data_IF_685021772468
#
_entry.id   IF_685021772468
#
_cell.length_a   1.000
_cell.length_b   1.000
_cell.length_c   1.000
_cell.angle_alpha   90.00
_cell.angle_beta   90.00
_cell.angle_gamma   90.00
#
_symmetry.space_group_name_H-M   'P 1'
#
loop_
_entity.id
_entity.type
_entity.pdbx_description
1 polymer ?
#
# COMPACT_ATOMS: atom_id res chain seq x y z
N UNK A 1 20.06 -3.16 -8.33
CA UNK A 1 18.07 -3.78 -9.06
C UNK A 1 17.75 -2.35 -9.70
N UNK A 2 16.77 -1.96 -10.21
CA UNK A 2 16.55 -1.25 -11.07
C UNK A 2 15.80 -0.37 -10.25
N UNK A 3 15.50 -0.42 -8.95
CA UNK A 3 15.36 0.75 -7.87
C UNK A 3 16.48 1.57 -7.91
N UNK A 4 17.64 0.78 -8.00
CA UNK A 4 18.99 1.41 -7.10
C UNK A 4 19.36 2.38 -8.85
N UNK A 5 19.26 1.83 -9.70
CA UNK A 5 19.55 2.24 -11.44
C UNK A 5 18.59 3.68 -11.34
N UNK A 6 17.08 4.01 -10.71
CA UNK A 6 16.46 4.75 -10.82
C UNK A 6 15.95 5.66 -9.57
N UNK A 7 17.31 5.72 -8.90
CA UNK A 7 17.22 5.65 -7.38
C UNK A 7 17.17 7.50 -7.03
N UNK A 8 18.18 8.49 -8.28
CA UNK A 8 17.96 9.93 -8.19
C UNK A 8 16.13 10.45 -8.22
N UNK A 9 16.12 11.51 -7.26
CA UNK A 9 14.69 12.24 -7.54
C UNK A 9 13.33 11.55 -6.68
N UNK A 10 13.82 9.93 -6.00
CA UNK A 10 13.54 9.20 -5.23
C UNK A 10 13.79 9.44 -3.31
N UNK A 11 12.68 9.70 -2.54
CA UNK A 11 12.54 9.63 -1.13
C UNK A 11 12.33 8.62 -1.24
N UNK A 12 12.47 7.16 -0.39
CA UNK A 12 12.50 6.04 -0.14
C UNK A 12 11.96 5.37 1.03
N UNK A 13 11.87 5.48 1.58
CA UNK A 13 11.46 4.73 3.62
C UNK A 13 11.11 3.30 3.75
N UNK A 14 11.92 2.58 4.13
CA UNK A 14 11.84 1.11 4.77
C UNK A 14 10.69 0.83 4.94
N UNK A 15 9.60 1.50 4.62
CA UNK A 15 8.22 0.40 4.48
C UNK A 15 7.89 -0.20 5.95
N UNK A 16 6.91 -1.00 6.34
CA UNK A 16 6.28 -1.66 7.30
C UNK A 16 7.01 -3.10 8.09
N UNK A 17 6.69 -3.60 8.88
CA UNK A 17 6.86 -4.36 9.53
C UNK A 17 7.08 -5.52 8.25
N UNK A 18 6.70 -5.99 7.40
CA UNK A 18 7.37 -6.55 6.18
C UNK A 18 8.69 -5.92 5.31
N UNK A 19 8.88 -5.00 5.38
CA UNK A 19 10.02 -4.46 4.85
C UNK A 19 11.26 -5.36 5.25
N UNK A 20 12.40 -4.91 3.93
CA UNK A 20 13.28 -5.58 4.56
C UNK A 20 14.18 -5.29 5.80
N UNK A 21 14.07 -4.12 6.30
CA UNK A 21 14.65 -3.28 7.14
C UNK A 21 14.04 -3.89 8.50
N UNK A 22 12.74 -4.00 8.74
CA UNK A 22 12.53 -4.40 9.71
C UNK A 22 12.34 -5.65 9.66
N UNK A 23 12.23 -6.42 8.98
CA UNK A 23 12.50 -8.38 8.72
C UNK A 23 13.83 -8.49 9.49
N UNK A 24 14.45 -7.69 8.71
CA UNK A 24 16.01 -8.17 9.77
C UNK A 24 16.25 -7.56 10.89
N UNK A 25 15.69 -6.40 11.44
CA UNK A 25 15.22 -6.86 12.67
C UNK A 25 14.81 -8.07 13.52
N UNK A 26 13.66 -8.40 12.88
CA UNK A 26 12.99 -9.73 13.35
C UNK A 26 14.08 -10.85 13.06
N UNK A 27 15.02 -10.98 12.02
CA UNK A 27 15.79 -11.83 12.26
C UNK A 27 17.04 -11.80 13.27
N UNK A 28 17.02 -10.57 14.01
CA UNK A 28 18.35 -10.99 14.99
C UNK A 28 19.50 -10.04 14.78
N UNK A 29 19.39 -9.49 13.39
CA UNK A 29 20.68 -8.84 12.87
C UNK A 29 21.29 -8.13 13.93
N UNK A 30 22.52 -8.04 13.69
CA UNK A 30 23.68 -6.97 14.25
C UNK A 30 23.37 -5.40 13.75
N UNK A 31 23.89 -4.58 14.88
CA UNK A 31 23.67 -3.68 14.79
C UNK A 31 24.23 -2.62 13.16
N UNK A 32 25.77 -3.17 13.14
CA UNK A 32 26.11 -3.06 11.77
C UNK A 32 25.45 -3.50 10.37
N UNK A 33 24.83 -4.53 10.77
CA UNK A 33 24.03 -5.48 9.44
C UNK A 33 23.22 -4.64 9.12
N UNK A 34 21.97 -3.63 10.35
CA UNK A 34 20.95 -3.16 10.56
C UNK A 34 21.04 -2.02 9.91
N UNK A 35 22.58 -1.34 9.98
CA UNK A 35 22.99 0.10 9.37
C UNK A 35 23.21 0.14 8.27
N UNK A 36 23.57 -1.15 7.72
CA UNK A 36 24.04 -1.11 6.31
C UNK A 36 22.39 -1.43 5.74
N UNK A 37 21.59 -2.46 5.92
CA UNK A 37 20.17 -1.98 5.28
C UNK A 37 19.61 -0.45 5.18
N UNK A 38 19.67 0.06 6.38
CA UNK A 38 18.97 1.34 6.49
C UNK A 38 19.76 2.33 5.95
N UNK A 39 21.09 2.20 5.51
CA UNK A 39 22.11 3.10 4.98
C UNK A 39 21.55 3.39 3.05
N UNK A 40 20.75 2.77 2.56
CA UNK A 40 20.12 2.92 1.54
C UNK A 40 18.72 3.80 1.38
N UNK A 41 18.18 3.90 2.09
CA UNK A 41 16.93 4.37 2.57
C UNK A 41 17.28 5.96 3.10
N UNK A 42 15.91 6.95 2.96
CA UNK A 42 16.59 8.31 3.17
C UNK A 42 15.78 8.41 4.47
N UNK A 43 14.30 7.94 5.31
CA UNK A 43 13.70 7.65 6.64
C UNK A 43 13.07 6.48 6.36
N UNK A 44 13.16 6.41 7.96
CA UNK A 44 13.46 4.62 8.72
C UNK A 44 11.13 5.37 9.01
N UNK A 45 11.12 3.83 9.13
CA UNK A 45 9.22 4.15 9.60
C UNK A 45 9.09 3.41 10.80
N UNK A 46 8.12 3.59 11.74
CA UNK A 46 7.52 3.02 12.91
C UNK A 46 6.03 2.95 12.70
N UNK A 47 5.26 2.65 13.18
CA UNK A 47 3.96 2.26 13.21
C UNK A 47 3.40 2.05 15.00
N UNK A 48 2.17 2.27 14.79
CA UNK A 48 1.47 2.31 16.13
C UNK A 48 1.72 0.54 16.82
N UNK A 49 1.64 -0.28 18.06
CA UNK A 49 2.04 -1.42 18.49
C UNK A 49 0.92 -2.24 17.81
N UNK A 50 -0.51 -1.27 17.82
CA UNK A 50 -1.52 -2.38 17.51
C UNK A 50 -2.13 -2.87 16.17
N UNK A 51 -0.99 -2.25 15.45
CA UNK A 51 -0.82 -2.34 14.09
C UNK A 51 0.45 -3.82 13.36
N UNK A 52 1.01 -4.66 14.79
CA UNK A 52 1.95 -5.62 15.25
C UNK A 52 1.31 -6.15 15.77
N UNK A 53 -0.01 -6.35 16.64
CA UNK A 53 -0.55 -7.22 17.47
C UNK A 53 -0.62 -8.60 16.64
N UNK A 54 -0.59 -9.03 15.76
CA UNK A 54 -0.61 -10.42 15.05
C UNK A 54 1.07 -10.75 15.42
N UNK A 55 1.59 -10.20 15.62
CA UNK A 55 3.00 -10.87 16.03
C UNK A 55 3.02 -11.80 17.55
N UNK A 56 2.34 -10.86 18.36
CA UNK A 56 2.20 -11.76 19.72
C UNK A 56 1.09 -13.08 19.56
N UNK A 57 0.22 -12.67 18.08
CA UNK A 57 -0.70 -13.87 18.01
C UNK A 57 0.21 -15.26 17.58
N UNK A 58 1.35 -14.60 16.50
CA UNK A 58 1.63 -16.04 16.31
C UNK A 58 3.33 -16.00 17.18
N UNK A 59 3.25 -15.99 17.68
CA UNK A 59 4.30 -15.63 18.87
C UNK A 59 5.84 -15.21 18.14
N UNK A 60 6.00 -14.23 17.51
CA UNK A 60 6.93 -13.29 17.02
C UNK A 60 7.63 -12.55 17.86
N UNK A 61 6.73 -12.28 18.32
CA UNK A 61 6.95 -11.01 19.54
C UNK A 61 6.02 -11.77 20.67
N UNK A 62 6.91 -11.55 22.36
CA UNK A 62 6.25 -11.88 23.27
C UNK A 62 5.14 -11.38 23.82
N UNK A 63 5.18 -9.64 23.89
CA UNK A 63 4.69 -9.25 24.73
C UNK A 63 4.75 -7.54 24.26
N UNK A 64 3.96 -6.41 24.52
CA UNK A 64 3.96 -5.49 24.15
C UNK A 64 5.11 -4.35 24.31
N UNK A 65 6.26 -4.74 24.92
CA UNK A 65 7.34 -4.13 25.74
C UNK A 65 8.80 -4.49 24.53
N UNK A 66 8.25 -5.29 23.82
CA UNK A 66 9.55 -6.05 22.96
C UNK A 66 8.70 -5.79 21.68
N UNK A 67 7.25 -5.14 21.08
CA UNK A 67 6.74 -4.38 20.07
C UNK A 67 7.64 -3.06 19.96
N UNK A 68 7.80 -2.66 21.42
CA UNK A 68 7.83 -1.27 21.29
C UNK A 68 9.83 -0.98 20.95
N UNK A 69 10.08 -2.07 21.80
CA UNK A 69 11.74 -2.61 21.55
C UNK A 69 12.08 -2.53 19.74
N UNK A 70 11.49 -3.26 18.70
CA UNK A 70 11.28 -3.26 17.77
C UNK A 70 11.27 -1.73 16.98
N UNK A 71 10.54 -1.35 17.66
CA UNK A 71 10.01 0.41 17.31
C UNK A 71 11.77 1.42 17.81
N UNK A 72 12.14 1.26 19.08
CA UNK A 72 13.36 1.81 19.84
C UNK A 72 14.79 1.28 19.05
N UNK A 73 14.65 -0.03 18.46
CA UNK A 73 15.61 -0.59 17.72
C UNK A 73 15.77 0.80 16.17
N UNK A 74 14.66 0.78 15.42
CA UNK A 74 14.16 1.53 14.34
C UNK A 74 15.07 2.82 14.63
N UNK A 75 14.30 3.57 15.88
CA UNK A 75 15.27 4.77 15.89
C UNK A 75 16.92 4.81 16.32
N UNK A 76 16.98 3.68 17.55
CA UNK A 76 18.38 3.40 17.11
C UNK A 76 19.01 3.95 16.17
N UNK A 77 19.14 3.04 15.27
CA UNK A 77 19.56 2.91 14.06
C UNK A 77 19.73 3.78 13.24
N UNK A 78 18.59 4.82 12.96
CA UNK A 78 18.05 5.96 12.39
C UNK A 78 19.04 7.16 12.93
N UNK A 79 19.45 7.32 14.23
CA UNK A 79 19.70 8.04 15.31
C UNK A 79 21.31 7.75 14.90
N UNK A 80 21.30 6.66 15.21
CA UNK A 80 22.86 6.66 14.55
C UNK A 80 23.27 7.15 12.78
N UNK A 81 22.45 6.94 11.73
CA UNK A 81 22.85 7.07 10.98
C UNK A 81 22.17 8.76 10.71
N UNK A 82 22.15 9.59 11.25
CA UNK A 82 21.52 10.86 11.34
C UNK A 82 20.69 11.15 10.46
N UNK A 83 19.78 9.93 10.43
CA UNK A 83 18.39 9.45 8.99
C UNK A 83 16.97 10.32 10.34
N UNK A 84 16.17 10.66 9.59
CA UNK A 84 14.38 11.19 10.28
C UNK A 84 13.61 9.25 10.28
N UNK A 85 13.07 9.72 11.20
CA UNK A 85 12.27 8.39 11.62
C UNK A 85 10.67 9.07 11.72
N UNK A 86 9.93 8.66 10.67
CA UNK A 86 8.31 8.76 11.02
C UNK A 86 7.91 8.00 11.25
N UNK A 87 6.35 8.10 11.91
CA UNK A 87 5.55 7.75 12.58
C UNK A 87 4.25 6.98 11.24
N UNK A 88 4.04 6.41 11.03
CA UNK A 88 2.77 6.26 10.12
C UNK A 88 1.56 5.06 10.54
N UNK A 89 0.07 5.24 9.95
CA UNK A 89 -0.59 5.11 10.65
C UNK A 89 -1.17 3.46 10.01
N UNK A 90 -0.59 3.10 8.55
CA UNK A 90 -1.29 2.16 7.94
C UNK A 90 -2.38 2.18 7.28
N UNK A 91 -3.50 3.17 6.94
CA UNK A 91 -4.40 3.41 6.87
C UNK A 91 -4.96 2.87 5.70
N UNK A 92 -6.07 2.09 6.19
CA UNK A 92 -6.64 1.34 5.48
C UNK A 92 -8.51 1.63 5.30
N UNK A 93 -8.94 2.49 6.35
CA UNK A 93 -10.77 2.71 6.50
C UNK A 93 -10.57 3.92 7.52
N UNK A 94 -11.61 4.76 7.54
CA UNK A 94 -12.09 6.09 8.07
C UNK A 94 -12.14 5.53 9.67
N UNK A 95 -13.02 5.37 10.15
CA UNK A 95 -13.79 5.15 11.48
C UNK A 95 -13.22 3.40 11.95
N UNK A 96 -13.08 3.48 13.12
CA UNK A 96 -13.08 2.25 14.05
C UNK A 96 -13.89 1.21 12.95
N UNK A 97 -15.39 2.13 13.54
CA UNK A 97 -16.41 0.67 12.93
C UNK A 97 -16.05 0.39 11.33
N UNK A 98 -15.58 0.81 10.79
CA UNK A 98 -15.70 0.32 9.02
C UNK A 98 -14.60 -0.58 8.80
N UNK A 99 -14.06 -1.09 9.93
CA UNK A 99 -13.47 -2.30 9.95
C UNK A 99 -14.35 -3.57 9.18
N UNK A 100 -14.97 -3.95 9.32
CA UNK A 100 -16.35 -4.74 8.66
C UNK A 100 -16.09 -4.81 7.47
N UNK A 101 -16.14 -3.41 6.73
CA UNK A 101 -15.77 -3.39 5.33
C UNK A 101 -15.02 -4.00 4.55
N UNK A 102 -13.36 -3.96 5.27
CA UNK A 102 -12.20 -4.62 5.28
C UNK A 102 -12.22 -5.99 5.37
N UNK A 103 -13.04 -6.42 6.18
CA UNK A 103 -13.09 -8.16 6.47
C UNK A 103 -13.57 -8.88 5.32
N UNK A 104 -14.59 -8.06 4.93
CA UNK A 104 -15.33 -8.41 3.63
C UNK A 104 -14.49 -8.25 2.20
N UNK A 105 -13.75 -7.35 2.64
CA UNK A 105 -12.91 -7.04 1.19
C UNK A 105 -11.82 -8.02 0.66
N UNK A 106 -11.03 -8.68 1.85
CA UNK A 106 -10.64 -9.32 2.12
C UNK A 106 -10.66 -10.78 2.20
N UNK A 107 -12.34 -11.09 2.81
CA UNK A 107 -12.95 -12.40 2.73
C UNK A 107 -12.82 -12.85 0.72
N UNK A 108 -13.53 -11.65 0.23
CA UNK A 108 -14.11 -12.08 -1.43
C UNK A 108 -12.25 -12.17 -2.38
N UNK A 109 -11.40 -12.05 -1.60
CA UNK A 109 -10.46 -12.05 -1.97
C UNK A 109 -9.62 -13.43 -1.81
N UNK A 110 -10.30 -14.17 -0.81
CA UNK A 110 -9.61 -15.30 -0.30
C UNK A 110 -8.38 -15.13 0.43
N UNK A 111 -8.31 -14.16 0.99
CA UNK A 111 -7.50 -14.24 2.53
C UNK A 111 -7.54 -14.83 3.31
N UNK A 112 -6.62 -15.77 4.04
CA UNK A 112 -7.36 -16.39 5.22
C UNK A 112 -7.52 -15.47 6.81
N UNK A 113 -6.45 -14.61 6.66
CA UNK A 113 -6.82 -13.58 7.75
C UNK A 113 -7.73 -12.37 7.73
N UNK A 114 -8.45 -12.91 6.87
CA UNK A 114 -9.75 -11.69 6.86
C UNK A 114 -10.29 -10.96 7.84
N UNK A 115 -10.58 -12.14 9.09
CA UNK A 115 -11.44 -11.98 10.38
C UNK A 115 -10.57 -11.39 11.29
N UNK A 116 -8.85 -10.88 11.08
CA UNK A 116 -8.04 -10.78 12.36
C UNK A 116 -8.41 -9.33 12.56
N UNK A 117 -8.86 -8.54 13.58
CA UNK A 117 -8.98 -7.30 14.09
C UNK A 117 -7.44 -6.53 14.16
N UNK A 118 -7.69 -5.27 12.92
CA UNK A 118 -6.38 -4.61 12.73
C UNK A 118 -7.10 -2.89 12.87
N UNK A 119 -6.93 -2.76 13.94
CA UNK A 119 -7.25 -1.10 14.07
C UNK A 119 -6.08 0.20 12.85
N UNK A 120 -6.55 -0.43 11.83
CA UNK A 120 -6.33 0.28 10.78
C UNK A 120 -6.92 1.68 10.14
N UNK A 121 -7.39 1.94 10.78
CA UNK A 121 -8.51 3.71 10.78
C UNK A 121 -7.37 5.09 11.00
N UNK A 122 -7.98 5.49 10.56
CA UNK A 122 -7.17 7.30 10.40
C UNK A 122 -6.83 7.62 11.54
N UNK A 123 -6.17 7.60 11.91
CA UNK A 123 -6.09 8.29 13.84
C UNK A 123 -5.74 9.85 13.24
N UNK A 124 -5.99 10.63 14.07
CA UNK A 124 -6.02 12.26 14.19
C UNK A 124 -4.29 12.36 15.06
N UNK A 125 -3.94 13.35 14.87
CA UNK A 125 -3.09 13.86 15.27
C UNK A 125 -2.64 13.53 17.09
N UNK A 126 -3.14 13.69 17.17
CA UNK A 126 -3.71 13.78 19.29
C UNK A 126 -3.43 12.01 19.22
N UNK A 127 -4.45 11.20 18.60
CA UNK A 127 -4.01 9.75 18.88
C UNK A 127 -2.75 8.88 18.66
N UNK A 128 -2.39 9.69 17.30
CA UNK A 128 -1.07 9.32 17.02
C UNK A 128 -0.13 9.27 17.92
N UNK A 129 0.18 10.63 18.47
CA UNK A 129 0.28 11.01 19.88
C UNK A 129 0.52 10.21 21.16
N UNK A 130 -0.83 9.36 21.44
CA UNK A 130 -0.92 8.87 22.63
C UNK A 130 -0.47 7.71 21.81
N UNK A 131 -0.64 6.96 21.12
CA UNK A 131 0.28 5.52 20.37
C UNK A 131 1.68 5.71 20.64
N UNK A 132 2.52 6.94 20.75
CA UNK A 132 4.13 7.04 20.57
C UNK A 132 3.90 7.66 21.64
N UNK A 133 3.21 7.69 22.80
CA UNK A 133 3.59 8.25 24.60
C UNK A 133 4.96 8.17 24.99
N UNK A 134 5.10 6.52 24.92
CA UNK A 134 5.80 5.71 25.61
C UNK A 134 7.47 5.77 24.65
N UNK A 135 7.66 6.54 23.90
CA UNK A 135 9.19 7.32 23.81
C UNK A 135 9.04 8.98 24.44
N UNK A 136 8.32 8.93 25.21
CA UNK A 136 8.37 10.44 25.51
C UNK A 136 8.15 11.68 24.82
N UNK A 137 7.52 12.74 25.37
CA UNK A 137 6.88 14.11 24.66
C UNK A 137 7.81 14.21 23.54
N UNK A 138 9.07 15.03 23.42
CA UNK A 138 9.89 14.98 22.66
C UNK A 138 10.21 13.86 21.44
N UNK A 139 10.36 12.90 21.71
CA UNK A 139 10.75 11.75 20.52
C UNK A 139 9.01 11.71 19.63
N UNK A 140 7.88 11.71 20.63
CA UNK A 140 6.78 11.35 19.85
C UNK A 140 6.46 12.73 18.88
N UNK A 141 6.43 13.98 19.16
CA UNK A 141 6.28 14.84 18.60
C UNK A 141 7.23 14.60 17.24
N UNK A 142 8.50 14.12 17.41
CA UNK A 142 9.52 14.47 16.05
C UNK A 142 9.24 13.53 15.22
N UNK A 143 8.78 12.36 15.63
CA UNK A 143 8.65 11.47 14.44
C UNK A 143 7.22 11.44 14.16
N UNK A 144 5.63 11.56 14.99
CA UNK A 144 4.26 12.09 14.29
C UNK A 144 3.93 13.48 13.91
N UNK A 145 4.55 14.36 14.25
CA UNK A 145 4.62 15.63 13.59
C UNK A 145 5.94 16.06 12.44
N UNK A 146 7.09 16.53 13.17
CA UNK A 146 8.11 17.16 12.48
C UNK A 146 8.71 16.56 11.46
N UNK A 147 8.83 15.24 11.40
CA UNK A 147 9.76 14.20 9.83
C UNK A 147 8.66 14.34 9.35
N UNK A 148 7.26 13.93 9.86
CA UNK A 148 6.59 13.53 8.31
C UNK A 148 6.14 14.88 7.64
N UNK A 149 6.14 15.95 8.24
CA UNK A 149 5.92 16.98 7.60
C UNK A 149 7.50 17.38 6.73
N UNK A 150 8.30 17.70 7.57
CA UNK A 150 9.72 17.48 6.73
C UNK A 150 9.80 16.75 5.34
N UNK A 151 9.55 15.26 5.54
CA UNK A 151 9.39 14.41 4.80
C UNK A 151 8.65 15.25 3.62
N UNK A 152 7.61 15.61 3.93
CA UNK A 152 6.15 16.16 3.02
C UNK A 152 6.62 17.41 2.41
N UNK A 153 7.35 18.70 2.91
CA UNK A 153 7.97 19.52 2.41
C UNK A 153 9.25 19.24 0.93
N UNK A 154 10.26 18.23 1.56
CA UNK A 154 10.79 17.46 0.42
C UNK A 154 10.39 17.14 -1.25
N UNK A 155 8.94 17.33 -0.71
CA UNK A 155 8.28 16.74 -2.14
C UNK A 155 8.17 17.49 -2.95
N UNK A 156 8.48 17.42 -4.46
CA UNK A 156 7.75 18.44 -5.49
C UNK A 156 6.77 17.78 -6.33
N UNK A 157 5.83 18.91 -7.06
CA UNK A 157 4.88 18.09 -7.53
C UNK A 157 4.95 17.37 -8.57
N UNK A 158 5.22 16.05 -8.78
CA UNK A 158 5.33 15.51 -9.89
C UNK A 158 3.75 14.38 -10.22
N UNK A 159 3.72 14.48 -11.69
CA UNK A 159 2.85 14.03 -12.29
C UNK A 159 3.21 12.63 -13.14
N UNK A 160 3.24 11.30 -11.95
CA UNK A 160 3.72 10.02 -12.46
C UNK A 160 2.78 9.77 -13.64
N UNK A 161 1.38 9.56 -13.83
CA UNK A 161 0.75 9.23 -14.87
C UNK A 161 0.28 10.43 -15.71
N UNK A 162 0.72 10.45 -17.31
CA UNK A 162 0.12 11.62 -18.07
C UNK A 162 -1.32 11.88 -18.13
N UNK A 163 -1.73 13.10 -18.68
CA UNK A 163 -3.21 13.37 -18.50
C UNK A 163 -4.18 12.39 -19.64
N UNK A 164 -3.13 12.63 -20.71
CA UNK A 164 -3.44 11.35 -21.52
C UNK A 164 -3.65 9.90 -21.93
N UNK A 165 -4.97 9.41 -21.96
CA UNK A 165 -5.31 7.96 -22.31
C UNK A 165 -4.88 7.40 -23.71
N UNK A 166 -3.67 6.30 -23.24
CA UNK A 166 -2.80 5.83 -24.13
C UNK A 166 -3.48 4.22 -24.30
N UNK A 167 -4.29 3.92 -25.09
CA UNK A 167 -4.89 2.66 -25.73
C UNK A 167 -3.65 1.96 -26.31
N UNK A 168 -3.59 0.77 -25.71
CA UNK A 168 -2.75 -0.08 -26.77
C UNK A 168 -3.36 0.09 -28.54
N UNK A 169 -2.82 0.24 -29.28
CA UNK A 169 -3.16 0.06 -31.26
C UNK A 169 -2.79 -1.31 -31.21
N UNK A 170 -4.04 -2.14 -31.35
CA UNK A 170 -3.86 -3.36 -32.04
C UNK A 170 -4.51 -3.60 -33.63
N UNK A 171 -3.79 -3.98 -34.45
CA UNK A 171 -3.87 -4.15 -35.84
C UNK A 171 -5.05 -5.27 -35.93
N UNK A 172 -6.30 -4.69 -36.53
CA UNK A 172 -7.54 -5.35 -37.04
C UNK A 172 -8.83 -5.18 -35.69
N UNK A 173 -8.60 -4.70 -34.61
CA UNK A 173 -9.25 -4.90 -33.26
C UNK A 173 -10.46 -4.83 -33.36
N UNK A 174 -10.85 -3.46 -34.60
CA UNK A 174 -12.43 -3.43 -34.38
C UNK A 174 -13.13 -4.65 -35.64
N UNK A 175 -12.15 -5.25 -36.31
CA UNK A 175 -12.83 -5.97 -37.43
C UNK A 175 -13.04 -7.04 -36.33
N UNK A 176 -12.16 -7.81 -35.73
CA UNK A 176 -11.57 -8.81 -34.70
C UNK A 176 -13.17 -9.11 -33.66
N UNK A 177 -12.66 -7.56 -32.94
CA UNK A 177 -14.38 -7.59 -31.96
C UNK A 177 -15.34 -7.95 -32.49
N UNK A 178 -15.98 -7.15 -33.93
CA UNK A 178 -17.06 -7.30 -34.54
C UNK A 178 -16.84 -9.02 -34.44
N UNK A 179 -15.94 -9.55 -35.38
CA UNK A 179 -16.15 -11.03 -35.30
C UNK A 179 -16.42 -12.01 -34.30
N UNK A 180 -15.29 -11.44 -33.45
CA UNK A 180 -15.58 -12.56 -32.11
C UNK A 180 -17.43 -12.77 -31.17
N UNK A 181 -17.64 -10.84 -31.57
CA UNK A 181 -18.81 -10.81 -30.77
C UNK A 181 -20.15 -11.31 -31.69
N UNK A 182 -20.22 -10.97 -32.93
CA UNK A 182 -21.43 -11.75 -33.92
C UNK A 182 -21.28 -13.43 -34.06
N UNK A 183 -20.50 -13.28 -34.12
CA UNK A 183 -19.82 -15.15 -33.92
C UNK A 183 -20.64 -15.73 -32.68
N UNK A 184 -20.36 -15.33 -31.65
CA UNK A 184 -20.68 -15.64 -30.56
C UNK A 184 -22.29 -15.48 -30.12
N UNK A 185 -23.24 -13.87 -30.37
CA UNK A 185 -24.53 -14.38 -31.09
C UNK A 185 -24.81 -15.07 -31.33
N UNK A 186 -24.38 -15.49 -32.87
CA UNK A 186 -24.95 -16.52 -33.77
C UNK A 186 -24.74 -17.66 -32.92
N UNK A 187 -23.53 -17.86 -32.14
CA UNK A 187 -23.46 -19.54 -31.54
C UNK A 187 -24.46 -19.50 -30.63
N UNK A 188 -24.89 -18.94 -29.64
CA UNK A 188 -25.75 -19.20 -28.91
C UNK A 188 -27.29 -18.70 -29.34
N UNK A 189 -27.70 -18.13 -30.35
CA UNK A 189 -29.10 -18.02 -30.54
C UNK A 189 -29.26 -18.52 -32.30
N UNK A 190 -28.29 -18.94 -32.38
CA UNK A 190 -28.48 -19.28 -33.89
C UNK A 190 -28.40 -18.51 -35.31
N UNK A 191 -28.80 -18.41 -36.88
CA UNK A 191 -28.89 -17.58 -37.67
C UNK A 191 -29.97 -16.13 -37.62
N UNK A 192 -30.90 -16.57 -36.59
CA UNK A 192 -31.89 -15.26 -36.46
C UNK A 192 -31.83 -14.82 -34.62
N UNK A 193 -30.89 -14.24 -33.67
CA UNK A 193 -31.02 -14.21 -32.89
C UNK A 193 -31.78 -12.72 -32.52
N UNK A 194 -32.55 -13.07 -31.70
CA UNK A 194 -34.00 -12.62 -31.08
C UNK A 194 -33.40 -10.66 -31.39
N UNK A 195 -33.79 -9.62 -31.82
CA UNK A 195 -33.88 -8.45 -32.30
C UNK A 195 -33.63 -7.52 -31.21
N UNK A 196 -34.04 -7.94 -29.73
CA UNK A 196 -33.12 -7.65 -28.22
C UNK A 196 -31.73 -7.53 -28.20
N UNK A 197 -31.23 -8.86 -28.23
CA UNK A 197 -30.26 -8.88 -28.62
C UNK A 197 -29.26 -8.70 -29.36
N UNK A 198 -29.56 -8.41 -30.82
CA UNK A 198 -29.05 -7.85 -31.95
C UNK A 198 -28.97 -6.35 -31.40
N UNK A 199 -30.08 -5.48 -30.99
CA UNK A 199 -29.94 -3.95 -30.60
C UNK A 199 -28.53 -3.61 -29.19
N UNK A 200 -28.97 -4.69 -28.61
CA UNK A 200 -27.75 -4.30 -27.20
C UNK A 200 -26.79 -4.43 -27.57
N UNK A 201 -26.35 -5.95 -28.75
CA UNK A 201 -24.66 -5.91 -29.02
C UNK A 201 -24.49 -4.41 -30.09
N UNK A 202 -25.17 -4.04 -31.05
CA UNK A 202 -24.65 -2.73 -31.95
C UNK A 202 -24.61 -1.56 -31.36
N UNK A 203 -25.48 -1.52 -29.59
CA UNK A 203 -25.12 -0.65 -28.96
C UNK A 203 -23.91 -0.23 -28.09
N UNK A 204 -23.87 -1.64 -27.58
CA UNK A 204 -22.19 -1.51 -26.95
C UNK A 204 -21.34 -1.77 -27.85
N UNK A 205 -21.02 -2.16 -28.88
CA UNK A 205 -19.99 -2.24 -29.88
C UNK A 205 -19.95 -0.63 -30.45
N UNK A 206 -20.62 -0.19 -30.50
CA UNK A 206 -20.93 1.45 -31.17
C UNK A 206 -20.12 1.91 -30.27
N UNK A 207 -20.90 2.04 -28.88
CA UNK A 207 -19.89 2.99 -27.56
C UNK A 207 -18.41 2.38 -27.59
N UNK A 208 -18.06 1.22 -27.44
CA UNK A 208 -16.91 0.81 -27.52
C UNK A 208 -15.83 1.37 -28.42
N UNK A 209 -16.05 1.24 -29.58
CA UNK A 209 -14.99 1.94 -30.54
C UNK A 209 -15.55 2.95 -30.60
N UNK A 210 -16.78 4.41 -30.84
CA UNK A 210 -16.47 5.39 -30.79
C UNK A 210 -15.96 5.99 -29.56
N UNK A 211 -15.91 5.42 -28.14
CA UNK A 211 -14.42 5.67 -27.20
C UNK A 211 -13.48 5.49 -27.55
N UNK A 212 -13.09 4.70 -28.92
CA UNK A 212 -11.79 4.15 -29.10
C UNK A 212 -11.33 3.28 -27.79
N UNK A 213 -11.86 2.66 -27.76
CA UNK A 213 -11.24 1.62 -26.37
C UNK A 213 -10.54 0.39 -27.21
#
# INVERSE_FOLDING_TARGET
SELMEHREGLIIGTACEAGEFFQAILEGKSDDELMKIASFYDFLEIQPLANNRFMLEKGIAKDDEQLREFNRTVIRIADALGKPVVATGDVHFLNPEDEIFRHILLATKGFDDCDRDNPLYLRTTDEMLKEFAYLGEEKAYEVVVTNPNMIADMCEYVRPVPHNLFAPKIENSVEDLNALVYGKLHRLYGENPPEMFVKRVETELHDIISCHY
#
